data_IF_047733732799
#
_entry.id   IF_047733732799
#
_cell.length_a   1.000
_cell.length_b   1.000
_cell.length_c   1.000
_cell.angle_alpha   90.00
_cell.angle_beta   90.00
_cell.angle_gamma   90.00
#
_symmetry.space_group_name_H-M   'P 1'
#
loop_
_entity.id
_entity.type
_entity.pdbx_description
1 polymer ?
#
# COMPACT_ATOMS: atom_id res chain seq x y z
N UNK A 1 22.27 26.91 31.53
CA UNK A 1 21.52 27.06 30.08
C UNK A 1 22.64 26.90 29.41
N UNK A 2 22.91 26.39 27.99
CA UNK A 2 23.82 26.07 27.04
C UNK A 2 23.29 25.40 26.05
N UNK A 3 23.39 26.41 24.96
CA UNK A 3 23.10 26.00 23.93
C UNK A 3 23.09 25.22 22.80
N UNK A 4 21.96 25.08 22.06
CA UNK A 4 22.17 23.63 21.17
C UNK A 4 22.86 24.14 19.95
N UNK A 5 23.86 23.16 19.08
CA UNK A 5 23.99 23.20 17.66
C UNK A 5 25.25 22.58 17.92
N UNK A 6 25.37 21.05 17.28
CA UNK A 6 26.31 20.36 16.78
C UNK A 6 26.46 19.00 17.08
N UNK A 7 25.55 18.52 17.10
CA UNK A 7 25.96 16.86 15.98
C UNK A 7 25.31 16.63 15.22
N UNK A 8 25.96 17.45 13.84
CA UNK A 8 26.02 18.23 12.69
C UNK A 8 27.19 17.60 12.40
N UNK A 9 27.98 16.11 12.44
CA UNK A 9 28.94 15.45 12.10
C UNK A 9 28.54 13.71 12.12
N UNK A 10 28.67 12.74 11.07
CA UNK A 10 29.39 11.66 11.88
C UNK A 10 27.94 10.81 11.97
N UNK A 11 26.97 10.38 10.56
CA UNK A 11 27.13 9.45 9.40
C UNK A 11 26.88 10.26 8.63
N UNK A 12 27.52 10.55 7.45
CA UNK A 12 26.97 10.59 6.18
C UNK A 12 27.11 8.76 5.66
N UNK A 13 25.90 8.60 5.66
CA UNK A 13 24.88 7.70 4.38
C UNK A 13 24.63 8.17 2.94
N UNK A 14 25.95 8.40 2.35
CA UNK A 14 25.97 8.70 1.14
C UNK A 14 24.61 7.45 0.21
N UNK A 15 23.60 8.22 0.23
CA UNK A 15 22.35 7.24 -0.66
C UNK A 15 21.32 7.90 -0.61
N UNK A 16 20.84 7.98 -1.36
CA UNK A 16 19.25 8.86 -2.39
C UNK A 16 18.37 8.14 -1.28
N UNK A 17 17.86 8.25 -0.37
CA UNK A 17 16.35 7.49 0.09
C UNK A 17 15.12 7.66 -0.62
N UNK A 18 14.77 6.71 -1.83
CA UNK A 18 14.01 6.88 -1.69
C UNK A 18 12.50 6.84 -1.38
N UNK A 19 11.49 7.43 -0.85
CA UNK A 19 10.67 7.56 -0.45
C UNK A 19 9.08 6.86 -1.28
N UNK A 20 8.22 6.02 -0.70
CA UNK A 20 6.81 5.84 -1.18
C UNK A 20 5.90 6.46 -0.51
N UNK A 21 4.98 6.78 -1.18
CA UNK A 21 3.44 7.72 -1.25
C UNK A 21 2.29 6.63 -0.97
N UNK A 22 1.73 6.69 -0.26
CA UNK A 22 0.46 5.36 0.03
C UNK A 22 -0.71 7.23 -0.04
N UNK A 23 -1.42 7.84 -0.39
CA UNK A 23 -2.41 9.18 -0.45
C UNK A 23 -3.49 8.49 -0.37
N UNK A 24 -4.31 8.24 0.78
CA UNK A 24 -5.52 7.91 1.21
C UNK A 24 -6.64 9.19 0.59
N UNK A 25 -7.23 9.56 -0.78
CA UNK A 25 -7.78 10.71 -0.87
C UNK A 25 -9.56 10.34 -0.80
N UNK A 26 -10.32 11.38 -0.29
CA UNK A 26 -11.49 11.04 -0.87
C UNK A 26 -12.08 12.10 -1.85
N UNK A 27 -12.29 11.10 -2.42
CA UNK A 27 -13.52 11.49 -3.59
C UNK A 27 -14.81 11.05 -3.91
N UNK A 28 -16.01 12.66 -4.12
CA UNK A 28 -17.40 12.23 -4.52
C UNK A 28 -17.87 11.52 -3.06
N UNK A 29 -17.44 10.85 -2.13
CA UNK A 29 -18.12 10.40 -0.83
C UNK A 29 -17.03 8.84 -0.62
N UNK A 30 -16.53 8.64 -1.84
CA UNK A 30 -15.54 7.32 -1.87
C UNK A 30 -13.65 7.71 -1.14
N UNK A 31 -13.34 6.61 -0.84
CA UNK A 31 -12.12 6.77 -0.64
C UNK A 31 -11.17 6.07 -1.59
N UNK A 32 -9.83 6.61 -2.35
CA UNK A 32 -9.65 6.16 -2.92
C UNK A 32 -7.50 5.65 -2.53
N UNK A 33 -7.16 5.16 -2.70
CA UNK A 33 -5.63 4.92 -2.32
C UNK A 33 -4.85 5.25 -3.52
N UNK A 34 -4.18 6.43 -4.05
CA UNK A 34 -3.07 6.48 -4.96
C UNK A 34 -1.57 5.73 -4.54
N UNK A 35 -1.11 4.80 -5.34
CA UNK A 35 -0.06 5.15 -4.74
C UNK A 35 1.13 5.46 -5.96
N UNK A 36 2.29 6.10 -5.13
CA UNK A 36 3.23 7.35 -5.80
C UNK A 36 4.24 7.08 -5.71
N UNK A 37 5.54 7.11 -6.30
CA UNK A 37 6.96 6.46 -6.52
C UNK A 37 7.27 7.83 -6.10
N UNK A 38 6.94 8.80 -5.43
CA UNK A 38 7.32 10.17 -4.82
C UNK A 38 6.26 11.30 -4.79
N UNK A 39 6.57 12.03 -4.18
CA UNK A 39 5.25 12.92 -3.29
C UNK A 39 4.36 13.77 -4.82
N UNK A 40 5.31 14.49 -5.65
CA UNK A 40 5.13 14.87 -6.85
C UNK A 40 4.67 14.09 -8.38
N UNK A 41 4.94 12.56 -8.09
CA UNK A 41 4.89 11.78 -9.02
C UNK A 41 3.24 11.97 -9.68
N UNK A 42 3.11 11.04 -10.93
CA UNK A 42 1.55 10.74 -10.66
C UNK A 42 1.57 9.78 -10.40
N UNK A 43 0.36 9.32 -9.74
CA UNK A 43 0.03 7.58 -9.12
C UNK A 43 0.37 6.64 -10.36
N UNK A 44 0.90 5.67 -9.75
CA UNK A 44 1.27 4.44 -10.59
C UNK A 44 -0.13 3.19 -10.75
N UNK A 45 -0.59 3.56 -9.45
CA UNK A 45 -1.87 3.10 -9.50
C UNK A 45 -2.72 3.81 -8.78
N UNK A 46 -4.39 3.79 -9.12
CA UNK A 46 -5.59 4.21 -7.96
C UNK A 46 -6.40 3.17 -7.87
N UNK A 47 -6.19 2.90 -6.28
CA UNK A 47 -7.38 2.21 -6.08
C UNK A 47 -8.20 2.08 -5.18
N UNK A 48 -9.76 2.20 -5.98
CA UNK A 48 -10.98 2.34 -4.57
C UNK A 48 -10.90 1.50 -3.44
N UNK A 49 -10.75 2.02 -2.10
CA UNK A 49 -11.04 1.48 -0.71
C UNK A 49 -11.95 2.08 0.22
N UNK A 50 -12.20 1.11 1.22
CA UNK A 50 -12.51 1.14 2.43
C UNK A 50 -11.44 1.62 3.26
N UNK A 51 -11.33 2.66 4.14
CA UNK A 51 -10.46 3.25 5.04
C UNK A 51 -10.07 2.15 6.25
N UNK A 52 -11.82 1.77 6.63
CA UNK A 52 -11.09 0.93 8.15
C UNK A 52 -10.81 -0.47 7.82
N UNK A 53 -11.02 -0.54 6.48
CA UNK A 53 -9.84 -2.62 6.29
C UNK A 53 -8.15 -1.70 6.16
N UNK A 54 -7.89 -0.70 5.34
CA UNK A 54 -6.73 -0.32 5.18
C UNK A 54 -5.66 0.28 6.49
N UNK A 55 -6.59 0.35 7.50
CA UNK A 55 -5.99 0.90 9.00
C UNK A 55 -5.75 -0.61 9.03
N UNK A 56 -6.43 -1.73 9.62
CA UNK A 56 -5.54 -2.67 9.72
C UNK A 56 -4.15 -3.32 9.54
N UNK A 57 -4.09 -2.48 7.67
CA UNK A 57 -2.61 -3.09 7.49
C UNK A 57 -1.49 -2.12 7.53
N UNK A 58 -2.00 -1.05 7.86
CA UNK A 58 -1.29 0.49 8.46
C UNK A 58 -0.67 0.05 9.84
N UNK A 59 -1.20 -0.84 10.47
CA UNK A 59 -1.11 -0.94 12.08
C UNK A 59 -0.12 -2.39 12.24
N UNK A 60 -0.10 -3.23 11.10
CA UNK A 60 0.55 -4.30 10.83
C UNK A 60 2.11 -3.93 10.63
N UNK A 61 2.31 -2.91 9.81
CA UNK A 61 3.23 -2.36 9.27
C UNK A 61 3.86 -1.21 9.71
N UNK A 62 3.06 -1.12 10.42
CA UNK A 62 3.48 0.92 11.54
C UNK A 62 3.93 1.49 10.87
N UNK A 63 2.89 1.88 9.92
CA UNK A 63 2.44 3.00 9.09
C UNK A 63 1.76 4.34 10.05
N UNK A 64 2.99 5.13 10.22
CA UNK A 64 2.39 6.49 10.52
C UNK A 64 1.82 7.41 9.35
N UNK A 65 0.52 8.10 9.55
CA UNK A 65 0.25 9.19 8.77
C UNK A 65 1.42 10.26 8.91
N UNK A 66 1.73 11.13 7.77
CA UNK A 66 2.90 12.20 7.76
C UNK A 66 1.79 13.35 7.91
N UNK A 67 0.80 12.79 6.99
CA UNK A 67 -0.18 14.50 6.60
C UNK A 67 -1.29 14.07 6.94
N UNK A 68 -2.15 14.61 7.40
CA UNK A 68 -3.54 13.60 7.92
C UNK A 68 -4.65 14.69 8.02
N UNK A 69 -5.70 15.34 7.48
CA UNK A 69 -6.65 15.63 6.78
C UNK A 69 -8.08 15.61 6.92
N UNK A 70 -9.50 16.56 7.02
CA UNK A 70 -10.63 15.39 6.45
C UNK A 70 -10.37 14.91 5.01
N UNK A 71 -10.10 15.43 4.11
CA UNK A 71 -9.63 14.94 2.88
C UNK A 71 -9.17 13.96 2.17
N UNK A 72 -7.63 13.75 2.89
CA UNK A 72 -6.15 13.26 2.81
C UNK A 72 -5.80 12.71 3.85
N UNK A 73 -5.42 11.68 3.67
CA UNK A 73 -4.39 10.97 4.85
C UNK A 73 -3.16 10.40 4.00
N UNK A 74 -1.77 11.16 4.07
CA UNK A 74 -0.56 10.33 3.35
C UNK A 74 0.03 9.40 4.33
N UNK A 75 0.62 8.63 3.69
CA UNK A 75 1.85 7.39 4.50
C UNK A 75 3.22 7.56 3.64
N UNK A 76 3.90 7.26 4.43
CA UNK A 76 5.21 7.36 3.20
C UNK A 76 6.20 5.86 3.77
N UNK A 77 6.48 5.48 3.37
CA UNK A 77 7.63 4.19 3.73
C UNK A 77 8.44 4.09 2.51
N UNK A 78 9.81 3.88 3.42
CA UNK A 78 11.10 3.73 2.58
C UNK A 78 11.14 2.21 2.19
N UNK A 79 10.63 1.39 2.47
CA UNK A 79 10.98 -0.21 2.15
C UNK A 79 9.87 0.00 1.15
N UNK A 80 10.04 -0.54 -0.32
CA UNK A 80 9.80 -0.67 -1.24
C UNK A 80 8.77 -2.15 -1.30
N UNK A 81 8.88 -3.36 -0.21
CA UNK A 81 8.36 -4.19 -0.59
C UNK A 81 7.21 -4.13 0.36
N UNK A 82 7.23 -2.82 1.45
CA UNK A 82 5.73 -2.68 2.11
C UNK A 82 4.86 -1.90 1.60
N UNK A 83 5.23 -0.42 0.60
CA UNK A 83 4.86 -0.14 -0.74
C UNK A 83 4.22 -1.20 -1.68
N UNK A 84 4.89 -2.50 -1.97
CA UNK A 84 4.50 -3.77 -2.95
C UNK A 84 3.17 -4.47 -2.16
N UNK A 85 3.69 -4.65 -0.99
CA UNK A 85 2.32 -5.36 -0.15
C UNK A 85 1.07 -4.32 0.01
N UNK A 86 1.47 -2.97 0.28
CA UNK A 86 0.17 -2.49 0.49
C UNK A 86 -0.59 -2.22 -1.00
N UNK A 87 0.69 -2.43 -1.87
CA UNK A 87 -0.46 -2.39 -3.39
C UNK A 87 -1.83 -3.53 -3.38
N UNK A 88 -0.62 -4.48 -3.46
CA UNK A 88 -1.45 -5.64 -3.72
C UNK A 88 -2.59 -5.69 -2.43
N UNK A 89 -2.56 -5.66 -1.72
CA UNK A 89 -3.59 -5.54 -0.04
C UNK A 89 -4.63 -4.66 -0.54
N UNK A 90 -4.90 -3.79 -0.92
CA UNK A 90 -5.61 -2.42 -1.72
C UNK A 90 -6.36 -2.88 -2.72
N UNK A 91 -6.13 -3.98 -3.81
CA UNK A 91 -6.27 -4.57 -4.62
C UNK A 91 -7.03 -5.83 -4.15
N UNK A 92 -6.76 -6.30 -3.37
CA UNK A 92 -7.48 -7.63 -2.94
C UNK A 92 -8.65 -7.58 -2.08
N UNK A 93 -8.22 -6.62 -1.19
CA UNK A 93 -9.40 -5.63 -0.26
C UNK A 93 -10.65 -5.75 -0.92
N UNK A 94 -10.68 -4.66 -2.05
CA UNK A 94 -11.55 -4.17 -2.57
C UNK A 94 -12.33 -5.60 -3.52
N UNK A 95 -11.73 -6.58 -3.69
CA UNK A 95 -12.33 -7.66 -4.25
C UNK A 95 -12.97 -8.93 -3.39
N UNK A 96 -12.27 -8.94 -1.91
CA UNK A 96 -12.61 -9.59 -0.98
C UNK A 96 -14.02 -9.66 -0.50
N UNK A 97 -14.91 -10.85 -0.55
CA UNK A 97 -15.69 -10.82 -0.05
C UNK A 97 -16.07 -10.89 1.54
N UNK A 98 -15.81 -11.88 1.86
CA UNK A 98 -15.56 -12.29 3.45
C UNK A 98 -14.59 -11.38 3.97
N UNK A 99 -15.38 -9.95 4.37
CA UNK A 99 -13.94 -9.14 5.67
C UNK A 99 -13.41 -10.24 6.43
N UNK A 100 -13.92 -11.01 6.82
CA UNK A 100 -13.37 -11.99 8.27
C UNK A 100 -11.84 -12.56 7.91
N UNK A 101 -11.35 -13.02 6.78
CA UNK A 101 -9.91 -13.40 6.29
C UNK A 101 -9.04 -12.18 5.65
N UNK A 102 -8.97 -10.95 6.31
CA UNK A 102 -8.57 -9.69 6.32
C UNK A 102 -7.19 -10.30 6.77
N UNK A 103 -6.77 -11.00 7.86
CA UNK A 103 -5.71 -11.35 9.01
C UNK A 103 -5.47 -12.43 7.91
N UNK A 104 -5.97 -13.27 7.60
CA UNK A 104 -5.09 -14.78 6.59
C UNK A 104 -4.70 -13.84 4.99
N UNK A 105 -5.69 -12.63 4.69
CA UNK A 105 -4.76 -11.96 3.36
C UNK A 105 -3.66 -11.58 3.82
N UNK A 106 -3.50 -10.95 4.87
CA UNK A 106 -2.11 -10.20 5.33
C UNK A 106 -1.05 -11.40 5.61
N UNK A 107 -1.55 -12.66 6.05
CA UNK A 107 -0.48 -13.56 6.01
C UNK A 107 0.04 -14.36 5.01
N UNK A 108 -1.19 -14.76 3.82
CA UNK A 108 -0.52 -15.45 2.65
C UNK A 108 0.32 -14.09 2.02
N UNK A 109 0.34 -12.85 2.22
CA UNK A 109 0.69 -11.77 1.64
C UNK A 109 2.47 -11.53 2.17
N UNK A 110 2.54 -12.01 3.45
CA UNK A 110 3.81 -11.80 4.18
C UNK A 110 4.49 -13.29 3.86
N UNK A 111 4.11 -13.78 3.71
CA UNK A 111 4.09 -15.67 3.32
C UNK A 111 5.05 -15.77 1.67
N UNK A 112 4.59 -14.60 0.89
CA UNK A 112 4.64 -14.57 -0.74
C UNK A 112 6.49 -14.71 -0.84
N UNK A 113 6.89 -15.41 -2.08
CA UNK A 113 7.84 -15.01 -2.42
C UNK A 113 8.29 -13.68 -3.21
N UNK A 114 8.53 -13.02 -3.04
CA UNK A 114 9.50 -11.71 -3.70
C UNK A 114 9.30 -11.68 -5.39
N UNK A 115 9.62 -12.68 -5.91
CA UNK A 115 9.02 -12.97 -7.29
C UNK A 115 7.48 -12.86 -7.50
N UNK A 116 6.86 -13.81 -6.65
CA UNK A 116 5.43 -13.55 -6.64
C UNK A 116 4.81 -12.23 -6.67
N UNK A 117 5.31 -11.57 -5.82
CA UNK A 117 4.50 -10.05 -5.16
C UNK A 117 4.96 -9.30 -6.45
N UNK A 118 5.95 -9.25 -6.61
CA UNK A 118 6.42 -8.57 -8.08
C UNK A 118 5.55 -8.81 -9.24
N UNK A 119 5.42 -10.44 -9.49
CA UNK A 119 4.42 -10.45 -10.66
C UNK A 119 2.81 -10.15 -10.35
N UNK A 120 2.60 -10.33 -9.20
CA UNK A 120 0.76 -9.44 -8.84
C UNK A 120 1.07 -8.05 -8.83
N UNK A 121 1.99 -7.49 -8.58
CA UNK A 121 1.95 -6.22 -8.75
C UNK A 121 1.89 -5.82 -9.92
N UNK A 122 3.25 -6.34 -10.88
CA UNK A 122 3.16 -6.46 -12.39
C UNK A 122 1.99 -6.23 -13.28
N UNK A 123 1.17 -7.20 -12.64
CA UNK A 123 0.16 -7.58 -13.44
C UNK A 123 -1.48 -6.39 -12.74
N UNK A 124 -1.36 -5.75 -11.70
CA UNK A 124 -2.29 -5.49 -11.06
C UNK A 124 -2.14 -4.14 -11.61
N UNK A 125 -1.24 -3.73 -11.90
CA UNK A 125 -0.19 -2.04 -12.25
C UNK A 125 -0.99 -1.71 -13.93
N UNK A 126 -0.48 -3.09 -15.14
CA UNK A 126 -0.57 -2.59 -15.89
C UNK A 126 -1.51 -3.63 -16.36
N UNK A 127 -3.02 -3.31 -15.44
CA UNK A 127 -4.33 -4.05 -16.23
C UNK A 127 -5.08 -2.81 -17.20
N UNK A 128 -5.67 -3.19 -18.05
CA UNK A 128 -6.30 -2.41 -18.86
C UNK A 128 -7.19 -1.22 -18.36
N UNK A 129 -7.93 -2.10 -17.24
CA UNK A 129 -9.19 -1.36 -16.69
C UNK A 129 -9.44 -1.78 -15.14
N UNK A 130 -10.36 -1.13 -14.47
CA UNK A 130 -10.66 -1.82 -13.10
C UNK A 130 -11.20 -2.88 -13.07
N UNK A 131 -11.98 -3.96 -13.94
CA UNK A 131 -12.35 -4.62 -14.27
C UNK A 131 -11.45 -6.14 -14.09
N UNK A 132 -10.46 -6.03 -15.38
CA UNK A 132 -9.61 -7.03 -15.39
C UNK A 132 -8.70 -6.76 -13.73
N UNK A 133 -8.18 -5.97 -13.46
CA UNK A 133 -7.94 -5.84 -11.93
C UNK A 133 -8.33 -6.28 -11.09
N UNK A 134 -9.96 -6.34 -11.06
CA UNK A 134 -10.68 -6.81 -9.95
C UNK A 134 -10.26 -8.87 -10.74
N UNK A 135 -10.23 -8.93 -11.52
CA UNK A 135 -10.30 -10.37 -12.16
C UNK A 135 -9.03 -10.82 -11.56
N UNK A 136 -7.83 -10.25 -11.49
CA UNK A 136 -6.38 -10.46 -11.12
C UNK A 136 -6.68 -10.97 -9.87
N UNK A 137 -7.19 -9.60 -8.96
CA UNK A 137 -6.91 -9.78 -7.67
C UNK A 137 -7.92 -10.60 -7.28
N UNK A 138 -8.91 -11.33 -8.21
CA UNK A 138 -9.34 -12.89 -7.75
C UNK A 138 -9.55 -13.63 -7.91
N UNK A 139 -8.25 -13.86 -9.33
CA UNK A 139 -7.44 -15.17 -9.47
C UNK A 139 -6.39 -15.13 -8.32
N UNK A 140 -5.74 -13.83 -7.96
CA UNK A 140 -4.97 -14.29 -6.27
C UNK A 140 -5.75 -14.53 -4.96
N UNK A 141 -6.89 -14.28 -4.77
CA UNK A 141 -7.87 -14.79 -4.03
C UNK A 141 -7.74 -16.09 -3.82
N UNK A 142 -8.20 -17.21 -5.17
CA UNK A 142 -8.53 -18.49 -5.74
C UNK A 142 -6.99 -19.32 -5.88
N UNK A 143 -6.37 -18.83 -5.96
CA UNK A 143 -5.11 -19.65 -5.97
C UNK A 143 -4.23 -19.68 -4.72
N UNK A 144 -5.01 -18.96 -3.66
CA UNK A 144 -4.45 -18.92 -1.93
C UNK A 144 -4.96 -19.61 -1.27
N UNK A 145 -6.36 -19.95 -1.66
CA UNK A 145 -7.70 -20.43 -1.30
C UNK A 145 -8.09 -19.47 0.23
N UNK A 146 -8.07 -18.39 -0.49
CA UNK A 146 -8.35 -16.85 0.42
C UNK A 146 -10.17 -16.53 -0.60
N UNK A 147 -10.66 -17.23 -1.60
CA UNK A 147 -11.46 -16.65 -2.25
C UNK A 147 -12.77 -17.57 -1.88
N UNK A 148 -13.29 -17.95 -0.53
CA UNK A 148 -14.29 -18.59 -0.28
C UNK A 148 -15.62 -18.07 -0.80
N UNK A 149 -16.12 -18.53 -1.08
CA UNK A 149 -17.77 -18.50 -2.02
C UNK A 149 -18.41 -17.29 -1.31
#
# INVERSE_FOLDING_TARGET
MITLSSISAEVRREGRIFLRYICLRRVKGRTVAEFKSSKNAKPIAKVGIRPEFFNKFAEVFRLEPVEANEKEVTYVTERDEVFDLTLLYACVLRVLRNKNNVCKVIDVMLSLHPFELTFWNYRLINAKDKYERDRIARAFLMIYGLGAR
#
